data_IF_395003737259
#
_entry.id   IF_395003737259
#
_cell.length_a   1.000
_cell.length_b   1.000
_cell.length_c   1.000
_cell.angle_alpha   90.00
_cell.angle_beta   90.00
_cell.angle_gamma   90.00
#
_symmetry.space_group_name_H-M   'P 1'
#
loop_
_entity.id
_entity.type
_entity.pdbx_description
1 polymer ?
#
# COMPACT_ATOMS: atom_id res chain seq x y z
N UNK A 1 10.94 9.22 -5.07
CA UNK A 1 11.35 7.56 -5.63
C UNK A 1 10.43 6.61 -4.44
N UNK A 2 9.56 6.11 -4.90
CA UNK A 2 8.94 5.33 -3.46
C UNK A 2 9.46 3.91 -4.27
N UNK A 3 10.81 3.50 -4.87
CA UNK A 3 10.85 1.97 -5.06
C UNK A 3 10.15 1.05 -4.10
N UNK A 4 9.15 0.75 -3.89
CA UNK A 4 8.75 -0.74 -3.49
C UNK A 4 9.55 -1.46 -4.82
N UNK A 5 9.98 -2.48 -4.93
CA UNK A 5 11.53 -2.98 -5.71
C UNK A 5 10.06 -3.75 -6.39
N UNK A 6 10.45 -3.93 -7.93
CA UNK A 6 9.39 -4.20 -8.77
C UNK A 6 9.69 -5.89 -8.78
N UNK A 7 10.41 -6.31 -8.38
CA UNK A 7 10.58 -7.95 -8.15
C UNK A 7 9.83 -7.99 -6.64
N UNK A 8 10.26 -7.77 -5.78
CA UNK A 8 9.08 -7.43 -4.25
C UNK A 8 7.88 -7.41 -5.05
N UNK A 9 7.27 -6.63 -5.62
CA UNK A 9 5.82 -7.13 -5.70
C UNK A 9 5.30 -7.82 -7.15
N UNK A 10 6.45 -8.36 -8.16
CA UNK A 10 5.78 -9.53 -8.78
C UNK A 10 5.65 -10.53 -8.03
N UNK A 11 6.50 -10.63 -6.75
CA UNK A 11 6.75 -12.43 -5.86
C UNK A 11 5.36 -11.63 -5.32
N UNK A 12 5.13 -10.94 -4.56
CA UNK A 12 3.56 -10.53 -3.51
C UNK A 12 2.75 -10.69 -4.47
N UNK A 13 2.87 -10.45 -5.91
CA UNK A 13 1.22 -11.15 -6.64
C UNK A 13 1.38 -12.27 -7.25
N UNK A 14 2.23 -12.88 -7.10
CA UNK A 14 2.23 -14.71 -6.81
C UNK A 14 1.44 -15.44 -5.54
N UNK A 15 1.21 -14.62 -4.06
CA UNK A 15 0.71 -15.49 -3.60
C UNK A 15 -0.48 -14.93 -2.97
N UNK A 16 -1.50 -15.24 -2.51
CA UNK A 16 -2.42 -15.51 -1.99
C UNK A 16 -3.10 -14.65 -1.34
N UNK A 17 -4.51 -14.63 -1.22
CA UNK A 17 -5.09 -13.22 -0.39
C UNK A 17 -4.68 -13.54 0.87
N UNK A 18 -4.76 -15.03 1.41
CA UNK A 18 -5.02 -15.33 2.95
C UNK A 18 -3.35 -14.98 2.94
N UNK A 19 -1.99 -15.46 2.37
CA UNK A 19 -0.70 -16.05 2.62
C UNK A 19 -0.26 -14.25 2.59
N UNK A 20 -0.64 -13.29 1.86
CA UNK A 20 -0.62 -12.22 1.87
C UNK A 20 -0.68 -11.67 3.37
N UNK A 21 -2.21 -11.54 3.80
CA UNK A 21 -2.75 -10.95 5.00
C UNK A 21 -1.70 -11.43 6.36
N UNK A 22 -2.08 -12.99 6.53
CA UNK A 22 -0.69 -13.60 7.43
C UNK A 22 0.50 -13.29 7.04
N UNK A 23 1.50 -13.00 6.38
CA UNK A 23 2.53 -12.13 6.12
C UNK A 23 2.42 -10.84 7.04
N UNK A 24 1.36 -10.02 6.22
CA UNK A 24 1.49 -8.60 6.59
C UNK A 24 1.18 -8.43 8.22
N UNK A 25 0.24 -9.15 8.86
CA UNK A 25 0.03 -8.66 10.23
C UNK A 25 1.23 -9.81 10.84
N UNK A 26 1.77 -10.67 10.77
CA UNK A 26 3.37 -11.38 11.41
C UNK A 26 4.39 -9.64 11.49
N UNK A 27 4.53 -9.76 10.02
CA UNK A 27 5.54 -9.35 9.95
C UNK A 27 5.88 -7.69 9.67
N UNK A 28 4.38 -7.48 9.66
CA UNK A 28 4.29 -5.24 9.85
C UNK A 28 5.00 -4.84 10.82
N UNK A 29 5.74 -3.34 10.33
CA UNK A 29 6.10 -3.05 11.52
C UNK A 29 5.32 -2.67 12.40
N UNK A 30 4.15 -1.93 11.83
CA UNK A 30 3.43 -1.50 12.62
C UNK A 30 2.36 -2.40 13.45
N UNK A 31 2.10 -2.98 13.27
CA UNK A 31 1.73 -4.48 13.85
C UNK A 31 3.24 -4.69 15.40
N UNK A 32 4.30 -4.30 15.21
CA UNK A 32 5.31 -4.20 16.39
C UNK A 32 5.45 -3.22 16.91
N UNK A 33 5.43 -2.24 16.67
CA UNK A 33 5.60 -1.19 17.42
C UNK A 33 4.39 0.01 17.89
N UNK A 34 4.44 -0.84 18.90
CA UNK A 34 2.84 -0.55 19.97
C UNK A 34 3.19 1.02 20.77
N UNK A 35 4.97 1.80 20.33
CA UNK A 35 4.64 3.08 21.63
C UNK A 35 4.08 3.69 20.35
N UNK A 36 4.30 3.35 18.76
CA UNK A 36 4.18 4.63 18.05
C UNK A 36 2.56 4.58 17.56
N UNK A 37 1.96 4.09 17.99
CA UNK A 37 0.43 3.81 17.22
C UNK A 37 -0.06 4.83 16.75
N UNK A 38 0.04 6.45 17.03
CA UNK A 38 -0.91 6.76 16.76
C UNK A 38 0.32 7.34 15.43
N UNK A 39 1.22 7.14 15.36
CA UNK A 39 1.79 7.69 14.54
C UNK A 39 1.64 6.72 13.25
N UNK A 40 1.55 5.35 13.27
CA UNK A 40 1.25 4.29 12.33
C UNK A 40 -0.29 4.30 12.06
N UNK A 41 -1.07 4.53 12.71
CA UNK A 41 -2.60 4.38 12.23
C UNK A 41 -3.58 6.39 12.34
N UNK A 42 -2.61 7.23 12.09
CA UNK A 42 -3.10 8.39 12.13
C UNK A 42 -4.37 9.07 11.66
N UNK A 43 -5.30 9.62 12.07
CA UNK A 43 -6.43 9.95 11.90
C UNK A 43 -6.77 10.77 10.18
N UNK A 44 -7.77 10.01 8.88
CA UNK A 44 -7.31 10.50 7.92
C UNK A 44 -8.27 12.00 8.34
N UNK A 45 -6.60 12.75 7.39
CA UNK A 45 -7.40 14.27 6.91
C UNK A 45 -8.77 14.54 6.03
N UNK A 46 -8.76 15.66 6.06
CA UNK A 46 -10.49 16.24 5.41
C UNK A 46 -9.72 16.39 4.02
N UNK A 47 -10.37 15.92 2.97
CA UNK A 47 -10.43 15.80 1.68
C UNK A 47 -10.01 17.68 0.69
N UNK A 48 -10.11 18.27 1.55
CA UNK A 48 -9.93 19.68 1.73
C UNK A 48 -8.62 20.42 1.81
N UNK A 49 -8.32 19.37 2.67
CA UNK A 49 -6.80 20.23 3.29
C UNK A 49 -5.40 19.35 3.03
N UNK A 50 -4.99 20.42 1.39
CA UNK A 50 -3.82 19.59 0.87
C UNK A 50 -2.94 19.46 1.62
N UNK A 51 -2.36 20.10 2.73
CA UNK A 51 -1.43 20.50 3.47
C UNK A 51 -1.18 19.03 4.15
N UNK A 52 -2.34 19.08 4.78
CA UNK A 52 -2.58 17.43 5.93
C UNK A 52 -2.80 16.50 5.22
N UNK A 53 -2.94 16.54 4.01
CA UNK A 53 -2.93 15.45 2.97
C UNK A 53 -1.47 14.82 2.34
N UNK A 54 -0.68 15.78 2.36
CA UNK A 54 0.56 16.13 1.97
C UNK A 54 1.38 15.55 2.71
N UNK A 55 1.46 15.72 4.27
CA UNK A 55 1.97 15.69 5.23
C UNK A 55 1.96 13.87 5.93
N UNK A 56 0.47 13.50 5.67
CA UNK A 56 -0.14 11.78 5.58
C UNK A 56 0.46 11.23 5.03
N UNK A 57 0.81 11.69 3.72
CA UNK A 57 1.81 10.71 2.24
C UNK A 57 2.92 10.69 3.12
N UNK A 58 3.97 11.67 3.27
CA UNK A 58 4.91 11.87 3.54
C UNK A 58 5.03 10.66 5.01
N UNK A 59 4.50 10.92 6.13
CA UNK A 59 4.24 9.97 6.93
C UNK A 59 4.27 8.65 6.96
N UNK A 60 3.16 8.31 5.59
CA UNK A 60 2.87 6.91 4.95
C UNK A 60 4.14 6.30 4.58
N UNK A 61 4.49 7.08 3.59
CA UNK A 61 6.08 6.84 3.19
C UNK A 61 7.42 6.82 4.34
N UNK A 62 7.38 7.29 5.06
CA UNK A 62 8.60 7.26 6.04
C UNK A 62 8.25 5.85 7.19
N UNK A 63 6.76 6.19 7.95
CA UNK A 63 6.83 4.77 8.32
C UNK A 63 6.97 2.96 7.82
N UNK A 64 6.63 3.07 6.39
CA UNK A 64 6.59 2.05 5.91
C UNK A 64 7.93 1.81 5.10
N UNK A 65 8.78 2.65 4.42
CA UNK A 65 9.96 2.32 4.01
C UNK A 65 10.83 0.97 4.57
N UNK A 66 10.83 1.20 5.83
CA UNK A 66 11.98 0.12 6.17
C UNK A 66 10.96 -1.19 6.63
N UNK A 67 9.60 -1.14 5.86
CA UNK A 67 8.85 -2.16 6.77
C UNK A 67 9.22 -3.29 5.79
N UNK A 68 9.34 -4.61 6.06
CA UNK A 68 9.95 -5.85 5.53
C UNK A 68 8.92 -6.20 4.38
N UNK A 69 7.45 -6.27 5.05
CA UNK A 69 6.63 -6.70 3.93
C UNK A 69 5.78 -5.38 3.11
N UNK A 70 6.63 -4.46 2.62
CA UNK A 70 5.66 -3.07 2.28
C UNK A 70 5.02 -3.73 0.88
N UNK A 71 5.87 -4.44 -0.34
CA UNK A 71 4.91 -5.04 -1.11
C UNK A 71 3.41 -5.80 -0.93
N UNK A 72 4.00 -6.86 -0.43
CA UNK A 72 2.89 -8.12 0.29
C UNK A 72 2.04 -6.80 0.69
N UNK A 73 2.33 -5.65 1.72
CA UNK A 73 0.89 -5.04 2.53
C UNK A 73 -0.04 -4.47 1.16
N UNK A 74 0.91 -3.91 0.05
CA UNK A 74 0.67 -3.19 -0.91
C UNK A 74 -0.30 -4.05 -1.88
N UNK A 75 -0.08 -5.03 -2.19
CA UNK A 75 -0.49 -6.03 -3.34
C UNK A 75 -2.04 -6.52 -2.19
N UNK A 76 -1.71 -6.74 -0.94
CA UNK A 76 -2.92 -7.10 -0.45
C UNK A 76 -3.96 -5.81 0.00
N UNK A 77 -3.80 -4.68 0.10
CA UNK A 77 -4.71 -3.67 -0.21
C UNK A 77 -5.23 -3.30 -1.19
N UNK A 78 -4.68 -3.67 -2.40
CA UNK A 78 -5.31 -3.18 -3.93
C UNK A 78 -6.24 -4.67 -3.87
N UNK A 79 -5.67 -5.89 -3.48
CA UNK A 79 -7.15 -6.67 -3.60
C UNK A 79 -8.21 -6.73 -2.62
N UNK A 80 -8.09 -6.31 -1.64
CA UNK A 80 -8.82 -5.88 -0.58
C UNK A 80 -10.30 -4.35 -1.44
N UNK A 81 -9.18 -3.74 -1.95
CA UNK A 81 -10.10 -2.40 -2.51
C UNK A 81 -10.26 -2.58 -3.60
N UNK A 82 -10.74 -4.06 -4.53
CA UNK A 82 -11.21 -4.12 -5.40
C UNK A 82 -12.71 -4.08 -5.39
N UNK A 83 -12.93 -4.38 -4.19
CA UNK A 83 -14.30 -4.80 -3.34
C UNK A 83 -15.08 -3.14 -3.03
N UNK A 84 -13.97 -2.64 -1.68
CA UNK A 84 -14.66 -1.63 -1.09
C UNK A 84 -12.90 -0.87 -0.56
N UNK A 85 -13.09 0.35 -0.72
CA UNK A 85 -12.19 1.35 -0.29
C UNK A 85 -11.53 1.01 1.28
N UNK A 86 -10.43 0.87 1.36
CA UNK A 86 -9.78 0.41 2.77
C UNK A 86 -9.04 1.92 3.45
N UNK A 87 -9.35 2.17 4.39
CA UNK A 87 -8.80 3.45 5.31
C UNK A 87 -7.39 3.06 5.45
N UNK A 88 -6.83 4.20 5.97
CA UNK A 88 -5.87 4.03 6.70
C UNK A 88 -4.14 4.20 5.28
N UNK A 89 -3.24 3.60 6.33
CA UNK A 89 -1.87 4.03 5.67
C UNK A 89 -1.34 2.20 5.41
N UNK A 90 -0.99 1.97 3.85
CA UNK A 90 -1.08 0.55 3.33
C UNK A 90 0.32 0.81 2.63
N UNK A 91 1.54 -0.41 2.73
CA UNK A 91 2.03 -0.32 1.57
C UNK A 91 2.67 0.86 1.30
N UNK A 92 2.71 1.92 2.75
CA UNK A 92 3.43 3.36 2.33
C UNK A 92 2.36 4.30 1.72
N UNK A 93 1.46 4.11 1.25
CA UNK A 93 0.47 5.03 0.64
C UNK A 93 -0.86 5.12 1.40
N UNK A 94 -1.29 6.33 0.82
CA UNK A 94 -2.92 6.93 1.48
C UNK A 94 -3.91 6.57 0.42
N UNK A 95 -5.29 6.51 1.31
CA UNK A 95 -5.86 5.98 0.75
C UNK A 95 -6.47 6.49 -0.87
N UNK A 96 -6.27 7.55 -1.01
CA UNK A 96 -6.20 8.43 -2.22
C UNK A 96 -5.17 8.03 -3.31
N UNK A 97 -4.16 7.98 -3.08
CA UNK A 97 -2.85 7.39 -3.85
C UNK A 97 -2.74 5.95 -4.18
N UNK A 98 -3.68 4.83 -3.53
CA UNK A 98 -4.51 3.91 -3.59
C UNK A 98 -5.29 3.69 -5.09
N UNK A 99 -6.36 4.74 -5.15
CA UNK A 99 -7.29 4.74 -6.36
C UNK A 99 -7.13 4.57 -7.20
N UNK A 100 -6.30 5.33 -7.84
CA UNK A 100 -5.59 5.11 -9.31
C UNK A 100 -5.23 3.82 -9.67
N UNK A 101 -4.15 2.89 -8.62
CA UNK A 101 -3.74 1.94 -8.67
C UNK A 101 -4.54 0.55 -8.82
N UNK A 102 -6.10 0.69 -8.21
CA UNK A 102 -6.71 0.24 -8.09
C UNK A 102 -7.90 0.02 -9.31
N UNK A 103 -8.18 1.24 -10.12
CA UNK A 103 -8.70 1.51 -11.27
C UNK A 103 -7.85 0.95 -12.71
N UNK A 104 -6.72 0.97 -12.20
CA UNK A 104 -5.71 0.61 -13.16
C UNK A 104 -5.57 -1.09 -13.48
N UNK A 105 -6.09 -1.84 -12.14
CA UNK A 105 -5.84 -2.79 -11.84
C UNK A 105 -7.46 -3.70 -12.42
N UNK A 106 -8.39 -3.13 -12.84
CA UNK A 106 -9.64 -3.38 -13.08
C UNK A 106 -10.06 -4.04 -14.02
N UNK A 107 -8.82 -4.36 -14.99
CA UNK A 107 -9.11 -4.59 -15.93
C UNK A 107 -8.27 -5.46 -16.70
N UNK A 108 -7.54 -6.12 -15.55
CA UNK A 108 -6.24 -7.66 -15.68
C UNK A 108 -6.67 -8.64 -14.41
N UNK A 109 -6.29 -9.85 -14.96
CA UNK A 109 -7.00 -11.05 -13.62
C UNK A 109 -5.32 -11.52 -13.75
N UNK A 110 -4.47 -11.28 -14.40
CA UNK A 110 -3.39 -12.48 -13.76
C UNK A 110 -2.46 -11.35 -13.17
N UNK A 111 -1.76 -12.21 -12.30
CA UNK A 111 -0.79 -12.50 -11.67
C UNK A 111 -0.17 -10.72 -11.92
N UNK A 112 0.35 -11.20 -12.65
CA UNK A 112 1.70 -10.46 -13.56
C UNK A 112 1.36 -9.44 -14.02
N UNK A 113 0.30 -9.42 -14.71
CA UNK A 113 -0.45 -7.51 -15.27
C UNK A 113 -0.88 -7.18 -14.10
N UNK A 114 -1.37 -7.70 -13.31
CA UNK A 114 -1.86 -6.48 -12.28
C UNK A 114 -0.53 -6.27 -11.29
N UNK A 115 0.75 -6.69 -11.14
CA UNK A 115 1.97 -6.20 -10.94
C UNK A 115 2.19 -6.05 -11.70
N UNK A 116 2.24 -5.79 -13.26
CA UNK A 116 3.25 -5.33 -14.19
C UNK A 116 2.25 -3.58 -14.10
N UNK A 117 1.01 -3.28 -13.82
CA UNK A 117 0.31 -2.33 -14.20
C UNK A 117 0.41 -1.51 -13.20
N UNK A 118 0.62 -2.08 -11.65
CA UNK A 118 1.33 -1.25 -10.42
C UNK A 118 2.48 -0.80 -10.56
N UNK A 119 3.32 -1.20 -10.65
CA UNK A 119 4.91 -0.86 -11.19
C UNK A 119 4.88 0.43 -12.38
N UNK A 120 4.04 -0.10 -13.20
CA UNK A 120 3.91 0.96 -14.41
C UNK A 120 3.25 2.46 -13.36
N UNK A 121 2.41 1.95 -12.76
CA UNK A 121 1.32 3.43 -12.20
C UNK A 121 2.50 4.35 -11.21
N UNK A 122 2.82 3.80 -10.03
CA UNK A 122 3.86 3.70 -9.31
C UNK A 122 5.37 4.62 -9.80
N UNK A 123 5.66 4.28 -10.59
CA UNK A 123 6.82 4.91 -11.58
C UNK A 123 6.83 6.09 -12.15
N UNK A 124 4.57 6.33 -12.67
CA UNK A 124 4.23 7.67 -13.20
C UNK A 124 4.03 8.77 -12.24
N UNK A 125 4.04 7.97 -11.01
CA UNK A 125 3.72 9.47 -10.01
C UNK A 125 4.57 9.75 -8.73
N UNK A 126 6.07 9.85 -9.38
CA UNK A 126 7.30 10.13 -8.33
C UNK A 126 7.52 11.69 -9.13
#
# INVERSE_FOLDING_TARGET
MTSIDADRLMEAAKLSSPALRERTQRDGLCSKDQDRADEWFPPQPPETSSGARAHYEHTARALCTPCPVRAECLEFALRQEAGQRAWGIWGGLAPWQREPLVKARRRHDTAHDLASTTIRALSQAA
#
